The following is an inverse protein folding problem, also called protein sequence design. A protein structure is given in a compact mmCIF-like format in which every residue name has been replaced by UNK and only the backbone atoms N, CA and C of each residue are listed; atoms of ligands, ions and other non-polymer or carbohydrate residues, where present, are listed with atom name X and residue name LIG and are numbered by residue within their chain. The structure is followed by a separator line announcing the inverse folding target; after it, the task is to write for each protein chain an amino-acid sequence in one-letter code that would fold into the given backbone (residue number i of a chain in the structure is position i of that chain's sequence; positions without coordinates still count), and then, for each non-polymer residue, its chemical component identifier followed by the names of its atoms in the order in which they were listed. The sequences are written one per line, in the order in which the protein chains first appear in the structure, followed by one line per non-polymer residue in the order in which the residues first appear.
data_IF_074127806767
#
_entry.id   IF_074127806767
#
_cell.length_a   1.000
_cell.length_b   1.000
_cell.length_c   1.000
_cell.angle_alpha   90.00
_cell.angle_beta   90.00
_cell.angle_gamma   90.00
#
_symmetry.space_group_name_H-M   'P 1'
#
loop_
_entity.id
_entity.type
_entity.pdbx_description
1 polymer ?
#
# COMPACT_ATOMS: atom_id res chain seq x y z
N UNK A 1 -5.79 -18.64 2.87
CA UNK A 1 -4.94 -18.52 2.37
C UNK A 1 -4.56 -16.97 1.37
N UNK A 2 -5.72 -16.65 0.92
CA UNK A 2 -5.61 -14.82 0.36
C UNK A 2 -5.20 -13.95 1.33
N UNK A 3 -5.47 -13.78 2.31
CA UNK A 3 -5.32 -12.81 3.00
C UNK A 3 -3.19 -12.96 3.75
N UNK A 4 -2.66 -13.65 3.19
CA UNK A 4 -1.07 -13.76 3.81
C UNK A 4 -0.27 -13.32 2.33
N UNK A 5 -1.42 -13.50 0.79
CA UNK A 5 -0.07 -13.00 0.01
C UNK A 5 -0.53 -11.63 -0.23
N UNK A 6 -1.67 -10.49 0.42
CA UNK A 6 -1.45 -9.04 0.34
C UNK A 6 -0.94 -8.88 1.48
N UNK A 7 -0.61 -9.50 2.58
CA UNK A 7 0.36 -9.12 3.50
C UNK A 7 2.03 -8.92 2.81
N UNK A 8 2.31 -9.96 2.08
CA UNK A 8 3.62 -10.00 1.42
C UNK A 8 4.23 -9.48 0.52
N UNK A 9 2.81 -8.71 -0.27
CA UNK A 9 2.54 -7.65 -1.34
C UNK A 9 2.75 -6.26 -1.09
N UNK A 10 2.24 -6.26 0.53
CA UNK A 10 2.69 -5.15 0.87
C UNK A 10 3.92 -4.98 1.44
N UNK A 11 4.74 -5.77 1.48
CA UNK A 11 6.05 -5.00 1.43
C UNK A 11 7.08 -4.55 0.09
N UNK A 12 5.96 -3.52 0.24
CA UNK A 12 6.19 -2.30 -1.19
C UNK A 12 8.16 -2.16 -0.70
N UNK A 13 8.63 -2.41 -1.58
CA UNK A 13 9.86 -2.06 -1.87
C UNK A 13 9.91 -0.31 -2.13
N UNK A 14 10.11 0.39 -1.80
CA UNK A 14 10.33 1.83 -1.99
C UNK A 14 10.45 2.49 -0.46
N UNK A 15 11.63 2.73 -0.02
CA UNK A 15 12.40 3.72 1.11
C UNK A 15 11.54 3.20 2.44
N UNK A 16 11.71 1.94 2.89
CA UNK A 16 11.75 1.27 4.15
C UNK A 16 12.42 1.66 4.95
N UNK A 17 12.29 2.53 5.98
CA UNK A 17 12.99 3.13 6.89
C UNK A 17 13.83 1.77 7.91
N UNK A 18 14.32 0.88 6.79
CA UNK A 18 14.97 -0.52 7.32
C UNK A 18 16.31 -0.45 6.64
N UNK A 19 17.11 0.44 6.07
CA UNK A 19 18.14 0.83 5.90
C UNK A 19 19.10 1.79 6.54
N UNK A 20 20.32 1.45 6.55
CA UNK A 20 20.99 3.13 6.86
C UNK A 20 21.67 3.59 5.95
N UNK A 21 21.37 4.52 6.08
CA UNK A 21 21.81 5.42 4.69
C UNK A 21 23.35 6.12 4.62
N UNK A 22 24.40 5.51 5.44
CA UNK A 22 25.41 5.50 5.57
C UNK A 22 26.28 4.22 4.78
N UNK A 23 25.78 2.71 5.27
CA UNK A 23 26.25 1.98 4.31
C UNK A 23 25.64 1.15 3.62
N UNK A 24 24.12 1.58 3.24
CA UNK A 24 22.94 0.82 2.58
C UNK A 24 22.28 -0.63 3.30
N UNK A 25 22.97 -0.61 4.26
CA UNK A 25 22.51 -2.45 4.91
C UNK A 25 21.29 -2.37 5.86
N UNK A 26 20.91 -3.44 6.02
CA UNK A 26 19.70 -3.43 6.86
C UNK A 26 20.20 -3.03 8.43
N UNK A 27 19.39 -2.67 9.38
CA UNK A 27 19.33 -2.70 10.61
C UNK A 27 19.51 -3.78 11.25
N UNK A 28 20.36 -4.31 12.08
CA UNK A 28 20.42 -5.70 13.21
C UNK A 28 19.74 -4.99 14.55
N UNK A 29 19.26 -6.16 14.73
CA UNK A 29 18.00 -5.90 16.49
C UNK A 29 18.77 -5.43 17.32
N UNK A 30 20.15 -6.21 17.35
CA UNK A 30 20.97 -5.78 18.49
C UNK A 30 22.44 -5.48 17.76
N UNK A 31 23.26 -5.30 18.88
CA UNK A 31 24.76 -5.28 18.41
C UNK A 31 25.21 -4.15 17.46
N UNK A 32 26.55 -4.08 17.46
CA UNK A 32 27.17 -2.91 16.26
C UNK A 32 26.40 -2.18 15.65
N UNK A 33 25.67 -2.67 14.64
CA UNK A 33 24.67 -1.84 13.63
C UNK A 33 23.34 -2.19 14.04
N UNK A 34 23.13 -1.89 15.42
CA UNK A 34 21.58 -1.36 15.66
C UNK A 34 21.54 0.07 15.33
N UNK A 35 19.79 0.75 15.05
CA UNK A 35 19.23 1.80 14.90
C UNK A 35 19.85 2.40 15.88
N UNK A 36 20.01 4.16 15.73
CA UNK A 36 20.50 4.69 16.58
C UNK A 36 20.17 6.19 16.12
N UNK A 37 19.33 7.58 16.67
CA UNK A 37 19.56 8.83 16.61
C UNK A 37 20.55 9.49 17.02
N UNK A 38 20.96 11.03 16.40
CA UNK A 38 21.36 12.18 16.30
C UNK A 38 20.34 12.50 17.61
N UNK A 39 21.29 13.81 17.93
CA UNK A 39 20.18 14.92 18.75
C UNK A 39 19.02 15.63 18.07
N UNK A 40 19.54 15.19 16.54
CA UNK A 40 18.68 16.58 15.52
C UNK A 40 17.56 15.48 14.66
N UNK A 41 17.71 14.08 15.50
CA UNK A 41 16.38 13.06 14.48
C UNK A 41 16.90 12.46 13.77
N UNK A 42 17.84 12.74 13.15
CA UNK A 42 18.14 11.55 11.87
C UNK A 42 19.02 10.74 12.62
N UNK A 43 18.55 9.49 11.61
CA UNK A 43 18.91 7.91 12.26
C UNK A 43 19.57 7.36 11.26
N UNK A 44 20.84 6.34 12.00
CA UNK A 44 21.87 5.71 11.19
C UNK A 44 22.12 4.76 12.01
N UNK A 45 22.72 3.60 11.91
CA UNK A 45 23.63 2.62 12.15
C UNK A 45 24.61 2.55 12.97
N UNK A 46 24.74 2.31 14.44
CA UNK A 46 25.41 2.85 15.25
C UNK A 46 26.69 2.23 15.73
N UNK A 47 27.33 1.83 14.43
CA UNK A 47 29.01 1.70 14.31
C UNK A 47 29.16 2.30 13.02
N UNK A 48 28.35 2.71 12.05
CA UNK A 48 28.90 3.27 10.80
C UNK A 48 28.48 5.34 11.24
N UNK A 49 27.48 5.47 12.09
CA UNK A 49 27.77 6.64 12.96
C UNK A 49 28.62 6.69 13.53
N UNK A 50 29.13 6.20 14.50
CA UNK A 50 29.95 5.97 15.33
C UNK A 50 31.92 6.30 14.46
N UNK A 51 31.84 5.42 13.20
CA UNK A 51 33.08 5.62 12.67
C UNK A 51 33.08 7.10 11.65
N UNK A 52 32.00 7.42 11.43
CA UNK A 52 31.44 8.71 10.46
C UNK A 52 32.19 9.93 11.39
N UNK A 53 31.29 10.24 12.59
CA UNK A 53 31.80 10.93 13.58
C UNK A 53 33.45 11.01 14.45
N UNK A 54 33.95 9.81 14.38
CA UNK A 54 35.44 9.82 14.69
C UNK A 54 36.80 10.34 13.91
N UNK A 55 36.27 10.46 12.58
CA UNK A 55 36.66 11.21 11.58
C UNK A 55 37.24 12.47 11.90
N UNK A 56 36.21 13.33 12.67
CA UNK A 56 36.35 14.62 13.10
C UNK A 56 37.43 14.65 14.47
N UNK A 57 38.23 15.79 14.24
CA UNK A 57 39.14 16.12 15.66
C UNK A 57 38.27 16.57 16.33
N UNK A 58 37.22 17.16 16.48
CA UNK A 58 36.05 17.97 17.15
C UNK A 58 34.66 17.60 17.22
N UNK A 59 33.77 18.40 17.33
CA UNK A 59 32.16 17.88 17.04
C UNK A 59 32.25 17.23 15.58
N UNK A 60 31.47 16.14 15.26
CA UNK A 60 31.22 15.74 13.92
C UNK A 60 30.13 16.88 13.19
N UNK A 61 29.38 16.39 12.32
CA UNK A 61 28.54 16.76 11.33
C UNK A 61 27.36 15.48 10.99
N UNK A 62 26.06 15.97 11.19
CA UNK A 62 24.77 14.50 10.47
C UNK A 62 25.24 15.07 8.97
N UNK A 63 25.21 13.71 8.47
CA UNK A 63 25.29 13.51 6.98
C UNK A 63 24.26 14.10 6.68
N UNK A 64 23.14 14.14 6.85
CA UNK A 64 21.92 14.81 6.44
C UNK A 64 21.87 15.92 6.46
N UNK A 65 21.47 16.71 7.95
CA UNK A 65 21.14 18.09 7.97
C UNK A 65 22.49 18.96 8.42
N UNK A 66 23.79 18.35 8.05
CA UNK A 66 25.06 19.12 8.60
C UNK A 66 25.00 19.68 10.36
N UNK A 67 23.62 19.26 10.92
CA UNK A 67 23.54 19.62 12.42
C UNK A 67 24.90 18.88 13.02
N UNK A 68 25.64 19.78 14.48
CA UNK A 68 26.66 19.83 15.35
C UNK A 68 26.06 18.73 15.88
N UNK A 69 26.54 17.49 16.33
CA UNK A 69 26.62 16.29 16.89
C UNK A 69 28.12 15.70 17.30
N UNK A 70 27.86 15.11 18.80
CA UNK A 70 28.86 14.26 19.32
C UNK A 70 28.74 12.97 19.18
N UNK A 71 29.54 11.86 19.77
CA UNK A 71 29.16 10.66 20.10
C UNK A 71 28.26 10.68 21.60
N UNK A 72 28.26 11.85 22.74
CA UNK A 72 28.06 11.48 23.51
C UNK A 72 26.45 11.77 23.47
N UNK A 73 26.27 12.38 22.33
CA UNK A 73 24.20 12.61 21.74
C UNK A 73 24.18 11.75 20.99
N UNK A 74 24.48 10.41 20.35
CA UNK A 74 24.03 9.37 20.55
C UNK A 74 23.21 8.28 20.79
N UNK A 75 22.37 7.83 20.39
CA UNK A 75 21.34 7.27 21.53
C UNK A 75 20.47 6.07 20.72
N UNK A 76 20.99 5.25 20.98
CA UNK A 76 20.55 3.72 20.39
C UNK A 76 18.75 3.45 20.65
N UNK A 77 17.90 2.75 19.23
CA UNK A 77 16.62 2.90 19.35
C UNK A 77 16.67 1.54 19.94
N UNK A 78 15.79 0.93 20.43
CA UNK A 78 15.70 -0.72 20.83
C UNK A 78 14.32 -0.70 20.06
N UNK A 79 13.74 -0.82 18.29
CA UNK A 79 12.91 -0.91 17.75
C UNK A 79 12.90 -2.32 16.85
N UNK A 80 12.26 -3.03 16.71
CA UNK A 80 12.46 -4.07 15.61
C UNK A 80 12.51 -3.35 14.19
N UNK A 81 11.44 -2.45 13.91
CA UNK A 81 11.12 -2.22 12.14
C UNK A 81 10.83 -0.66 12.82
N UNK A 82 10.80 0.42 11.72
CA UNK A 82 10.37 1.71 12.15
C UNK A 82 10.02 1.97 10.90
N UNK A 83 8.50 2.45 10.99
CA UNK A 83 7.94 2.98 9.63
C UNK A 83 7.31 3.97 9.94
N UNK A 84 6.86 4.69 8.72
CA UNK A 84 6.29 6.30 8.83
C UNK A 84 5.13 5.80 8.68
N UNK A 85 3.66 6.36 8.91
CA UNK A 85 2.72 6.14 8.94
C UNK A 85 2.27 7.05 7.30
N UNK A 86 2.00 6.42 6.17
CA UNK A 86 1.30 6.97 4.82
C UNK A 86 -0.21 7.43 4.95
N UNK A 87 -0.18 8.66 5.60
CA UNK A 87 -1.99 9.02 6.04
C UNK A 87 -2.63 8.90 4.38
N UNK A 88 -1.61 9.73 3.99
CA UNK A 88 -2.37 10.16 2.50
C UNK A 88 -2.40 8.49 1.54
N UNK A 89 -1.78 7.64 1.86
CA UNK A 89 -1.96 6.81 1.04
C UNK A 89 -2.76 5.70 1.84
N UNK A 90 -2.71 5.62 2.90
CA UNK A 90 -3.89 5.31 3.86
C UNK A 90 -5.88 5.48 3.94
N UNK A 91 -5.86 6.85 3.64
CA UNK A 91 -7.13 7.23 2.71
C UNK A 91 -7.46 7.09 1.66
N UNK A 92 -6.28 7.15 0.71
CA UNK A 92 -6.68 7.01 -1.01
C UNK A 92 -7.10 5.25 -0.96
N UNK A 93 -6.70 3.92 -0.50
CA UNK A 93 -6.39 2.93 -0.10
C UNK A 93 -8.12 3.04 0.29
N UNK A 94 -8.66 3.32 1.46
CA UNK A 94 -9.93 3.72 2.01
C UNK A 94 -10.93 3.73 0.63
N UNK A 95 -10.76 5.40 0.24
CA UNK A 95 -11.18 5.50 -0.75
C UNK A 95 -11.63 4.35 -2.17
N UNK A 96 -10.61 4.00 -2.56
CA UNK A 96 -10.68 2.98 -3.39
C UNK A 96 -11.71 1.70 -2.80
N UNK A 97 -11.08 1.42 -1.58
CA UNK A 97 -11.94 0.47 -1.06
C UNK A 97 -13.82 0.84 -1.53
N UNK A 98 -14.18 1.81 -0.81
CA UNK A 98 -15.21 2.29 -1.08
C UNK A 98 -16.01 2.37 -2.46
N UNK A 99 -15.21 3.06 -3.34
CA UNK A 99 -15.26 2.55 -5.03
C UNK A 99 -15.18 1.40 -5.56
N UNK A 100 -14.49 0.22 -4.84
CA UNK A 100 -14.42 -1.27 -5.11
C UNK A 100 -16.10 -1.39 -4.95
N UNK A 101 -16.75 -1.39 -3.65
CA UNK A 101 -17.78 -2.05 -2.97
C UNK A 101 -19.06 -1.39 -3.96
N UNK A 102 -18.77 -0.09 -4.49
CA UNK A 102 -20.20 0.78 -5.33
C UNK A 102 -20.63 0.36 -6.55
N UNK A 103 -19.01 -0.06 -7.52
CA UNK A 103 -18.75 -0.68 -8.37
C UNK A 103 -19.18 -1.97 -8.58
N UNK A 104 -19.26 -3.07 -7.47
CA UNK A 104 -19.59 -4.44 -7.26
C UNK A 104 -20.76 -4.70 -6.73
N UNK A 105 -21.13 -3.73 -6.42
CA UNK A 105 -23.10 -3.50 -6.32
C UNK A 105 -23.84 -3.35 -7.44
N UNK A 106 -22.92 -2.66 -8.46
CA UNK A 106 -23.20 -1.98 -9.68
C UNK A 106 -23.06 -3.46 -10.51
N UNK A 107 -22.57 -3.89 -10.75
CA UNK A 107 -22.14 -5.22 -11.11
C UNK A 107 -22.53 -6.44 -10.71
N UNK A 108 -23.04 -6.69 -9.48
CA UNK A 108 -23.94 -7.60 -9.20
C UNK A 108 -24.69 -8.29 -10.33
N UNK A 109 -24.72 -9.66 -10.83
CA UNK A 109 -25.23 -10.21 -11.29
C UNK A 109 -27.03 -9.94 -11.09
N UNK A 110 -27.63 -9.39 -11.86
CA UNK A 110 -29.16 -9.62 -11.30
C UNK A 110 -29.89 -10.50 -11.39
N UNK A 111 -30.48 -10.85 -10.37
CA UNK A 111 -31.62 -11.83 -10.26
C UNK A 111 -32.31 -12.35 -11.80
N UNK A 112 -32.71 -13.59 -11.97
CA UNK A 112 -33.80 -13.43 -12.69
C UNK A 112 -34.61 -12.86 -12.24
N UNK A 113 -35.38 -12.59 -11.72
CA UNK A 113 -36.41 -11.70 -11.11
C UNK A 113 -36.12 -10.13 -11.65
N UNK A 114 -35.16 -9.74 -10.67
CA UNK A 114 -34.84 -8.14 -11.32
C UNK A 114 -34.65 -8.07 -12.89
N UNK A 115 -33.86 -9.29 -13.82
CA UNK A 115 -33.57 -8.90 -15.25
C UNK A 115 -34.74 -8.78 -15.75
N UNK A 116 -36.06 -9.48 -15.51
CA UNK A 116 -37.54 -9.79 -15.60
C UNK A 116 -38.09 -8.43 -16.00
N UNK A 117 -37.79 -7.81 -14.29
CA UNK A 117 -39.02 -6.56 -13.83
C UNK A 117 -38.17 -5.59 -14.53
N UNK A 118 -36.58 -5.12 -14.90
CA UNK A 118 -35.90 -4.59 -15.62
C UNK A 118 -36.01 -4.28 -17.69
N UNK A 119 -36.46 -5.91 -18.22
CA UNK A 119 -36.97 -5.96 -19.22
C UNK A 119 -38.23 -5.43 -19.14
N UNK A 120 -39.18 -5.89 -18.55
CA UNK A 120 -40.78 -5.44 -18.53
C UNK A 120 -41.08 -3.99 -18.39
N UNK A 121 -39.84 -3.67 -17.87
CA UNK A 121 -39.49 -1.91 -17.73
C UNK A 121 -39.48 -1.02 -18.66
N UNK A 122 -38.51 -1.51 -19.51
CA UNK A 122 -38.41 -1.36 -20.66
C UNK A 122 -38.93 -1.38 -21.70
N UNK A 123 -40.19 -0.31 -22.11
CA UNK A 123 -40.65 -0.61 -23.73
C UNK A 123 -40.31 -1.05 -24.86
N UNK A 124 -38.69 -0.38 -25.17
CA UNK A 124 -37.87 -1.16 -26.46
C UNK A 124 -36.95 -2.26 -26.41
N UNK A 125 -37.01 -2.84 -24.97
CA UNK A 125 -36.31 -3.94 -24.52
C UNK A 125 -37.90 -5.03 -24.99
N UNK A 126 -39.41 -4.97 -24.49
CA UNK A 126 -40.57 -5.58 -24.51
C UNK A 126 -40.63 -5.65 -25.82
N UNK A 127 -40.50 -4.93 -26.51
CA UNK A 127 -40.63 -4.97 -28.34
C UNK A 127 -39.95 -5.85 -29.17
N UNK A 128 -38.35 -5.12 -28.44
CA UNK A 128 -37.30 -6.90 -29.43
C UNK A 128 -37.49 -7.72 -29.01
N UNK A 129 -37.66 -8.06 -27.81
CA UNK A 129 -37.73 -9.86 -27.40
C UNK A 129 -39.39 -10.06 -27.88
N UNK A 130 -40.52 -9.01 -27.47
CA UNK A 130 -41.73 -9.52 -28.65
C UNK A 130 -41.70 -10.05 -30.41
N UNK A 131 -40.68 -9.27 -30.68
CA UNK A 131 -40.32 -9.56 -32.29
C UNK A 131 -39.26 -10.42 -32.53
N UNK A 132 -38.50 -11.09 -31.60
CA UNK A 132 -37.64 -12.39 -31.55
C UNK A 132 -38.70 -13.27 -31.30
N UNK A 133 -39.72 -13.66 -30.21
CA UNK A 133 -40.61 -14.04 -30.45
C UNK A 133 -41.00 -15.07 -31.52
N UNK A 134 -41.82 -13.87 -31.71
CA UNK A 134 -42.14 -13.99 -33.35
C UNK A 134 -41.62 -14.60 -34.64
N UNK A 135 -40.18 -14.10 -34.60
CA UNK A 135 -39.53 -14.81 -35.27
C UNK A 135 -39.21 -16.44 -35.36
N UNK A 136 -39.10 -16.20 -33.76
CA UNK A 136 -38.80 -18.07 -33.33
C UNK A 136 -39.68 -19.07 -33.55
N UNK A 137 -41.06 -18.30 -33.48
CA UNK A 137 -42.20 -18.91 -33.47
C UNK A 137 -42.42 -19.28 -35.03
N UNK A 138 -42.45 -18.47 -35.68
CA UNK A 138 -42.50 -18.78 -37.18
C UNK A 138 -41.48 -19.76 -37.55
N UNK A 139 -40.44 -20.06 -37.23
CA UNK A 139 -39.93 -20.82 -37.76
C UNK A 139 -40.29 -22.02 -37.18
N UNK A 140 -40.63 -22.48 -35.95
CA UNK A 140 -41.11 -23.63 -35.17
C UNK A 140 -42.65 -24.05 -36.25
N UNK A 141 -42.94 -23.32 -36.94
CA UNK A 141 -44.70 -23.38 -37.63
C UNK A 141 -44.47 -23.85 -39.21
N UNK A 142 -43.16 -24.26 -39.04
CA UNK A 142 -43.03 -25.19 -40.67
C UNK A 142 -42.60 -26.86 -40.79
N UNK A 143 -44.16 -27.44 -40.87
CA UNK A 143 -43.80 -28.79 -40.77
C UNK A 143 -42.48 -29.84 -40.91
#
# INVERSE_FOLDING_TARGET
MAIQIVWSMFRGAEGDGSICPICLEGWTSSGEHQMCCLPCGHIYGLSCINKWLQRFRGPGKCPQCKNLCTLKGVRVLYASRLCAADEELHERVRALEAKCADLEQKVAPLTPEELIDQICSNPTLVQRLAAALAELNQQQAVP
#
